data_IF_014197517855
#
_entry.id   IF_014197517855
#
_cell.length_a   1.000
_cell.length_b   1.000
_cell.length_c   1.000
_cell.angle_alpha   90.00
_cell.angle_beta   90.00
_cell.angle_gamma   90.00
#
_symmetry.space_group_name_H-M   'P 1'
#
loop_
_entity.id
_entity.type
_entity.pdbx_description
1 polymer ?
#
# COMPACT_ATOMS: atom_id res chain seq x y z
N UNK A 1 21.21 23.49 44.60
CA UNK A 1 22.48 23.28 43.28
C UNK A 1 22.10 23.29 41.94
N UNK A 2 21.83 24.43 41.09
CA UNK A 2 20.98 24.55 39.51
C UNK A 2 22.27 24.25 38.87
N UNK A 3 22.64 23.36 39.03
CA UNK A 3 24.06 22.57 37.67
C UNK A 3 23.29 23.31 36.26
N UNK A 4 23.77 25.00 35.81
CA UNK A 4 23.11 25.25 34.41
C UNK A 4 23.92 24.45 33.23
N UNK A 5 23.00 23.38 32.73
CA UNK A 5 23.63 23.16 31.34
C UNK A 5 24.07 23.88 30.60
N UNK A 6 25.40 23.43 30.10
CA UNK A 6 26.22 24.52 29.74
C UNK A 6 25.96 24.98 28.19
N UNK A 7 26.20 26.05 27.67
CA UNK A 7 25.79 26.29 26.20
C UNK A 7 26.14 25.98 25.41
N UNK A 8 27.26 24.69 25.44
CA UNK A 8 28.00 24.48 24.40
C UNK A 8 27.24 22.85 24.69
N UNK A 9 26.86 22.28 25.37
CA UNK A 9 26.40 21.05 25.83
C UNK A 9 24.82 21.02 25.10
N UNK A 10 23.68 21.99 25.29
CA UNK A 10 22.77 21.96 24.27
C UNK A 10 23.26 21.97 22.79
N UNK A 11 24.15 23.07 22.78
CA UNK A 11 24.75 23.13 21.06
C UNK A 11 24.65 22.15 20.46
N UNK A 12 25.75 21.08 21.21
CA UNK A 12 26.17 19.72 20.50
C UNK A 12 24.78 18.46 20.49
N UNK A 13 23.94 18.56 21.26
CA UNK A 13 22.81 17.89 21.62
C UNK A 13 21.88 18.42 20.67
N UNK A 14 21.62 19.37 20.14
CA UNK A 14 20.57 19.74 19.10
C UNK A 14 21.60 19.55 17.74
N UNK A 15 23.00 20.04 17.46
CA UNK A 15 23.36 19.46 16.61
C UNK A 15 23.52 18.02 16.06
N UNK A 16 23.22 16.58 16.98
CA UNK A 16 22.89 15.10 16.68
C UNK A 16 21.74 15.55 16.65
N UNK A 17 20.97 15.78 16.83
CA UNK A 17 19.55 16.05 16.50
C UNK A 17 18.92 15.88 15.68
N UNK A 18 19.33 17.01 14.98
CA UNK A 18 19.47 17.79 13.55
C UNK A 18 19.63 16.98 12.54
N UNK A 19 21.44 16.25 12.65
CA UNK A 19 21.70 15.32 11.74
C UNK A 19 20.92 13.66 12.08
N UNK A 20 20.55 13.59 13.30
CA UNK A 20 19.75 11.97 13.39
C UNK A 20 18.10 12.55 12.53
N UNK A 21 17.72 13.49 12.76
CA UNK A 21 16.35 13.27 12.29
C UNK A 21 16.29 13.81 10.45
N UNK A 22 17.24 14.37 10.08
CA UNK A 22 17.59 14.26 8.64
C UNK A 22 17.35 13.18 7.59
N UNK A 23 18.22 12.70 8.45
CA UNK A 23 18.68 11.10 7.94
C UNK A 23 17.26 10.16 7.69
N UNK A 24 16.60 10.30 8.68
CA UNK A 24 15.38 9.16 9.26
C UNK A 24 14.64 9.18 8.21
N UNK A 25 14.20 10.86 7.73
CA UNK A 25 13.11 10.96 6.97
C UNK A 25 13.24 10.34 5.56
N UNK A 26 14.27 9.94 5.03
CA UNK A 26 14.66 9.51 3.93
C UNK A 26 14.21 8.12 4.04
N UNK A 27 14.56 7.57 4.64
CA UNK A 27 14.39 6.27 4.92
C UNK A 27 13.26 5.72 5.47
N UNK A 28 12.48 6.65 6.10
CA UNK A 28 11.19 6.26 6.65
C UNK A 28 9.96 6.26 5.36
N UNK A 29 10.31 7.19 4.25
CA UNK A 29 9.24 7.48 3.28
C UNK A 29 9.55 5.98 2.52
N UNK A 30 10.91 5.55 1.66
CA UNK A 30 10.94 4.13 1.52
C UNK A 30 10.41 2.98 1.48
N UNK A 31 10.84 2.47 3.10
CA UNK A 31 9.93 2.04 3.91
C UNK A 31 8.15 1.68 3.95
N UNK A 32 8.03 2.86 4.11
CA UNK A 32 6.42 3.16 3.83
C UNK A 32 5.75 3.06 2.83
N UNK A 33 6.42 3.52 1.17
CA UNK A 33 6.42 2.84 0.24
C UNK A 33 6.28 1.19 0.08
N UNK A 34 7.18 0.80 0.57
CA UNK A 34 7.57 -0.71 0.58
C UNK A 34 6.33 -1.62 1.04
N UNK A 35 5.75 -0.84 2.26
CA UNK A 35 4.81 -1.40 3.05
C UNK A 35 3.62 -1.40 2.89
N UNK A 36 3.04 -0.12 2.02
CA UNK A 36 2.19 0.05 0.83
C UNK A 36 2.01 -1.12 -0.30
N UNK A 37 3.23 -1.41 -0.79
CA UNK A 37 3.00 -1.86 -1.85
C UNK A 37 2.62 -3.59 -1.79
N UNK A 38 3.37 -3.82 -0.98
CA UNK A 38 2.97 -5.05 0.21
C UNK A 38 1.83 -5.28 0.59
N UNK A 39 0.92 -4.43 0.95
CA UNK A 39 -0.60 -4.65 1.54
C UNK A 39 -0.89 -4.38 0.42
N UNK A 40 -0.96 -3.55 -0.44
CA UNK A 40 -2.19 -3.74 -1.67
C UNK A 40 -1.56 -4.64 -2.66
N UNK A 41 -0.58 -5.79 -2.56
CA UNK A 41 -0.25 -6.89 -3.46
C UNK A 41 -1.51 -7.57 -2.64
N UNK A 42 -1.55 -8.02 -1.56
CA UNK A 42 -1.94 -8.58 -0.43
C UNK A 42 -3.90 -8.72 -0.29
N UNK A 43 -4.17 -7.52 -0.90
CA UNK A 43 -5.65 -7.39 -0.79
C UNK A 43 -5.65 -7.61 -2.55
N UNK A 44 -5.15 -7.34 -3.44
CA UNK A 44 -5.25 -7.48 -4.49
C UNK A 44 -5.21 -9.35 -4.67
N UNK A 45 -4.59 -9.70 -4.04
CA UNK A 45 -4.60 -11.47 -4.17
C UNK A 45 -5.61 -12.06 -2.93
N UNK A 46 -6.24 -11.50 -1.95
CA UNK A 46 -7.23 -11.79 -1.07
C UNK A 46 -8.68 -11.73 -2.01
N UNK A 47 -8.57 -10.83 -2.59
CA UNK A 47 -9.69 -10.05 -3.91
C UNK A 47 -9.68 -11.43 -4.52
N UNK A 48 -8.66 -11.57 -5.39
CA UNK A 48 -8.62 -12.62 -6.70
C UNK A 48 -9.05 -13.51 -6.40
N UNK A 49 -8.91 -13.89 -5.13
CA UNK A 49 -9.26 -15.52 -4.29
C UNK A 49 -10.89 -15.90 -3.82
N UNK A 50 -11.09 -14.20 -3.64
CA UNK A 50 -12.91 -14.04 -3.68
C UNK A 50 -13.68 -14.46 -5.17
N UNK A 51 -12.71 -13.56 -6.53
CA UNK A 51 -13.50 -13.74 -7.50
C UNK A 51 -13.37 -14.56 -7.95
N UNK A 52 -12.33 -16.14 -7.95
CA UNK A 52 -11.90 -16.89 -8.47
C UNK A 52 -12.88 -18.55 -7.18
N UNK A 53 -13.84 -17.91 -6.03
CA UNK A 53 -14.59 -19.00 -5.83
C UNK A 53 -16.14 -18.14 -6.66
N UNK A 54 -16.05 -17.44 -6.68
CA UNK A 54 -17.23 -16.81 -7.12
C UNK A 54 -17.83 -16.92 -8.31
N UNK A 55 -16.46 -17.33 -9.28
CA UNK A 55 -16.54 -17.76 -10.61
C UNK A 55 -16.72 -19.47 -11.10
N UNK A 56 -16.56 -20.28 -9.88
CA UNK A 56 -16.28 -21.38 -9.69
C UNK A 56 -17.93 -21.90 -9.21
N UNK A 57 -18.75 -20.82 -8.40
CA UNK A 57 -20.07 -21.15 -7.91
C UNK A 57 -21.26 -20.65 -8.91
N UNK A 58 -20.71 -20.36 -9.96
CA UNK A 58 -21.67 -19.86 -10.98
C UNK A 58 -22.56 -19.22 -10.30
N UNK A 59 -22.77 -18.44 -9.58
CA UNK A 59 -23.58 -17.78 -8.60
C UNK A 59 -24.17 -16.12 -9.66
N UNK A 60 -25.02 -15.64 -9.97
CA UNK A 60 -25.47 -14.55 -10.32
C UNK A 60 -24.68 -13.44 -9.83
N UNK A 61 -23.61 -13.53 -9.05
CA UNK A 61 -23.00 -12.11 -8.38
C UNK A 61 -22.50 -12.05 -9.72
N UNK A 62 -22.63 -10.18 -10.05
CA UNK A 62 -21.85 -10.25 -10.94
C UNK A 62 -20.10 -9.88 -10.04
N UNK A 63 -19.03 -10.00 -11.08
CA UNK A 63 -17.83 -9.89 -10.38
C UNK A 63 -17.53 -8.71 -10.16
N UNK A 64 -18.07 -7.96 -10.41
CA UNK A 64 -18.09 -6.11 -9.65
C UNK A 64 -18.48 -5.92 -8.49
N UNK A 65 -19.85 -6.29 -8.03
CA UNK A 65 -20.54 -6.75 -7.11
C UNK A 65 -19.13 -7.50 -5.82
N UNK A 66 -18.42 -8.81 -6.24
CA UNK A 66 -17.33 -9.41 -5.14
C UNK A 66 -16.77 -8.35 -5.04
N UNK A 67 -15.75 -7.54 -6.19
CA UNK A 67 -14.62 -6.83 -6.24
C UNK A 67 -15.16 -5.24 -4.95
N UNK A 68 -16.41 -5.01 -5.21
CA UNK A 68 -16.73 -3.78 -4.33
C UNK A 68 -16.58 -4.62 -2.72
N UNK A 69 -16.79 -5.85 -2.37
CA UNK A 69 -16.62 -6.00 -1.19
C UNK A 69 -15.87 -6.54 -0.58
N UNK A 70 -14.46 -6.51 -1.70
CA UNK A 70 -13.51 -7.59 -1.22
C UNK A 70 -12.89 -6.51 0.11
N UNK A 71 -12.12 -7.20 0.53
CA UNK A 71 -11.37 -6.54 2.15
C UNK A 71 -10.15 -5.51 1.64
N UNK A 72 -10.45 -4.60 2.23
CA UNK A 72 -9.23 -3.67 1.95
C UNK A 72 -8.41 -3.24 3.53
N UNK A 73 -7.03 -3.34 3.23
CA UNK A 73 -6.42 -2.83 4.46
C UNK A 73 -5.87 -1.26 4.57
N UNK A 74 -5.89 -0.47 5.46
CA UNK A 74 -5.88 1.02 5.86
C UNK A 74 -4.91 2.04 4.62
N UNK A 75 -4.44 1.02 3.88
CA UNK A 75 -3.32 1.67 2.62
C UNK A 75 -4.24 1.84 1.28
N UNK A 76 -5.51 0.64 1.10
CA UNK A 76 -6.06 0.76 -0.60
C UNK A 76 -7.23 1.58 0.04
N UNK A 77 -7.08 2.85 -0.95
CA UNK A 77 -8.52 3.52 -1.38
C UNK A 77 -9.40 2.63 -2.07
N UNK A 78 -9.02 2.42 -3.24
CA UNK A 78 -10.02 1.52 -4.28
C UNK A 78 -9.45 0.31 -4.72
N UNK A 79 -10.10 -0.48 -4.64
CA UNK A 79 -10.21 -1.97 -5.67
C UNK A 79 -11.47 -1.77 -7.11
N UNK A 80 -11.37 -1.83 -7.76
CA UNK A 80 -11.61 -1.99 -8.78
C UNK A 80 -11.80 -2.90 -10.04
N UNK A 81 -12.80 -3.64 -10.65
CA UNK A 81 -12.50 -4.54 -11.95
C UNK A 81 -13.18 -3.50 -12.97
N UNK A 82 -11.52 -3.17 -13.43
CA UNK A 82 -11.31 -3.02 -15.28
C UNK A 82 -11.76 -3.30 -16.26
N UNK A 83 -11.94 -4.99 -15.89
CA UNK A 83 -12.94 -5.93 -17.03
C UNK A 83 -13.33 -7.11 -16.56
N UNK A 84 -14.09 -7.69 -16.79
CA UNK A 84 -14.62 -9.19 -16.34
C UNK A 84 -14.03 -10.24 -17.53
N UNK A 85 -13.82 -10.22 -18.24
CA UNK A 85 -13.10 -10.76 -19.42
C UNK A 85 -12.29 -10.47 -20.75
N UNK A 86 -11.14 -10.34 -20.46
CA UNK A 86 -10.31 -10.95 -19.40
C UNK A 86 -10.38 -9.92 -17.84
N UNK A 87 -10.27 -11.17 -17.18
CA UNK A 87 -10.09 -10.58 -15.82
C UNK A 87 -9.06 -9.06 -15.36
N UNK A 88 -9.80 -7.89 -14.76
CA UNK A 88 -8.58 -7.10 -14.70
C UNK A 88 -8.70 -6.17 -13.49
N UNK A 89 -8.08 -6.21 -12.68
CA UNK A 89 -8.20 -5.99 -10.96
C UNK A 89 -7.47 -4.93 -11.23
N UNK A 90 -7.26 -3.45 -10.83
CA UNK A 90 -6.98 -2.31 -9.97
C UNK A 90 -6.84 -1.72 -8.84
N UNK A 91 -6.15 -1.72 -7.69
CA UNK A 91 -6.15 -1.50 -6.78
C UNK A 91 -5.40 -0.10 -6.88
N UNK A 92 -5.53 1.27 -5.58
CA UNK A 92 -4.79 2.26 -5.77
C UNK A 92 -4.83 2.82 -4.57
N UNK A 93 -3.53 3.32 -3.89
CA UNK A 93 -3.25 3.03 -2.34
C UNK A 93 -4.09 4.96 -1.75
N UNK A 94 -4.33 4.88 -0.87
CA UNK A 94 -5.05 6.01 -0.36
C UNK A 94 -4.01 7.77 -0.33
N UNK A 95 -2.09 7.57 -0.69
CA UNK A 95 -1.85 8.55 -1.54
C UNK A 95 -1.60 8.77 -2.53
N UNK A 96 -2.46 7.92 -3.31
CA UNK A 96 -2.19 7.99 -5.15
C UNK A 96 -1.17 7.41 -5.58
N UNK A 97 -0.06 7.30 -4.78
CA UNK A 97 1.63 7.00 -4.83
C UNK A 97 1.89 5.55 -5.66
N UNK A 98 0.93 4.64 -4.97
CA UNK A 98 1.36 3.27 -5.82
C UNK A 98 -0.32 2.62 -6.06
N UNK A 99 0.34 2.02 -7.40
CA UNK A 99 -1.05 0.82 -8.29
C UNK A 99 -0.27 -0.45 -8.32
N UNK A 100 -1.35 -1.24 -7.91
CA UNK A 100 -1.30 -2.59 -8.24
C UNK A 100 -2.37 -3.34 -9.40
N UNK A 101 -1.94 -3.41 -10.15
CA UNK A 101 -2.91 -4.35 -11.27
C UNK A 101 -2.62 -5.80 -11.54
N UNK A 102 -3.96 -5.65 -11.29
CA UNK A 102 -3.73 -7.84 -12.10
C UNK A 102 -4.35 -7.81 -13.60
N UNK A 103 -4.01 -8.59 -14.01
CA UNK A 103 -4.32 -9.19 -15.14
C UNK A 103 -4.05 -10.72 -15.09
N UNK A 104 -5.18 -11.80 -15.82
CA UNK A 104 -5.92 -12.89 -16.32
C UNK A 104 -4.99 -13.10 -17.31
N UNK A 105 -4.95 -12.41 -18.40
CA UNK A 105 -3.82 -13.38 -19.53
C UNK A 105 -2.60 -13.40 -19.06
N UNK A 106 -1.82 -12.64 -18.05
CA UNK A 106 -0.51 -12.50 -17.57
C UNK A 106 -0.55 -13.73 -16.67
N UNK A 107 -1.88 -13.66 -15.54
CA UNK A 107 -1.34 -14.46 -14.68
C UNK A 107 -0.43 -13.43 -13.10
N UNK A 108 -0.18 -12.31 -13.86
CA UNK A 108 0.68 -11.68 -12.88
C UNK A 108 0.16 -10.47 -11.53
N UNK A 109 0.63 -10.05 -10.90
CA UNK A 109 0.20 -9.19 -10.25
C UNK A 109 1.15 -8.19 -10.29
N UNK A 110 1.56 -6.60 -10.84
CA UNK A 110 1.98 -6.06 -10.81
C UNK A 110 2.11 -4.74 -10.21
N UNK A 111 2.81 -4.19 -9.66
CA UNK A 111 2.75 -2.94 -8.44
C UNK A 111 3.56 -2.14 -8.60
N UNK A 112 3.48 -0.79 -8.89
CA UNK A 112 4.43 0.12 -9.37
C UNK A 112 3.92 1.47 -8.42
N UNK A 113 5.40 2.55 -8.41
CA UNK A 113 4.86 3.61 -7.91
C UNK A 113 4.43 4.97 -9.06
N UNK A 114 3.36 5.35 -9.18
CA UNK A 114 2.61 6.32 -10.21
C UNK A 114 3.34 7.63 -9.64
#
# INVERSE_FOLDING_TARGET
MSKAFTLIEVLVVIGIITILLGLAIIFYHQYLSKAIKASLLSDVRNCLSLVAISKQENGTSSLSQVVATCPKSKYTQNLILESENPIKLTATSISGEVACSYNETSGLVLCSEI
#
